data_IF_584454076376
#
_entry.id   IF_584454076376
#
_cell.length_a   1.000
_cell.length_b   1.000
_cell.length_c   1.000
_cell.angle_alpha   90.00
_cell.angle_beta   90.00
_cell.angle_gamma   90.00
#
_symmetry.space_group_name_H-M   'P 1'
#
loop_
_entity.id
_entity.type
_entity.pdbx_description
1 polymer ?
#
# COMPACT_ATOMS: atom_id res chain seq x y z
N UNK A 1 54.40 23.38 64.68
CA UNK A 1 52.68 23.54 64.40
C UNK A 1 52.23 22.48 63.37
N UNK A 2 51.94 21.23 63.39
CA UNK A 2 52.00 20.43 62.07
C UNK A 2 50.19 20.16 61.76
N UNK A 3 50.14 21.03 60.63
CA UNK A 3 48.50 20.32 60.33
C UNK A 3 47.91 19.62 59.87
N UNK A 4 47.21 18.32 60.29
CA UNK A 4 47.16 17.14 59.77
C UNK A 4 45.55 17.17 58.33
N UNK A 5 45.99 17.53 57.37
CA UNK A 5 45.10 17.30 56.47
C UNK A 5 44.35 15.91 55.97
N UNK A 6 43.21 15.87 56.79
CA UNK A 6 42.20 14.91 56.53
C UNK A 6 41.30 14.55 54.77
N UNK A 7 42.04 13.52 54.21
CA UNK A 7 41.46 13.60 52.77
C UNK A 7 40.34 12.70 53.23
N UNK A 8 39.18 12.93 53.07
CA UNK A 8 37.97 12.40 52.39
C UNK A 8 38.14 11.59 51.35
N UNK A 9 37.75 10.59 51.21
CA UNK A 9 37.63 9.82 49.94
C UNK A 9 36.68 9.80 49.85
N UNK A 10 35.34 10.63 48.58
CA UNK A 10 34.00 10.11 48.81
C UNK A 10 34.10 9.02 47.68
N UNK A 11 34.03 8.02 47.56
CA UNK A 11 33.79 6.80 46.79
C UNK A 11 31.99 6.64 46.06
N UNK A 12 31.99 7.75 45.13
CA UNK A 12 30.84 7.79 44.20
C UNK A 12 30.74 6.54 43.49
N UNK A 13 29.97 5.54 43.46
CA UNK A 13 29.55 4.43 43.03
C UNK A 13 28.69 5.34 41.57
N UNK A 14 29.03 5.04 40.64
CA UNK A 14 28.28 5.66 39.34
C UNK A 14 27.26 4.22 39.03
N UNK A 15 26.48 4.00 39.59
CA UNK A 15 25.42 3.27 38.81
C UNK A 15 25.36 3.82 37.51
N UNK A 16 26.08 2.99 36.45
CA UNK A 16 25.32 3.51 35.29
C UNK A 16 24.04 2.44 34.70
N UNK A 17 22.86 2.79 35.12
CA UNK A 17 21.63 2.20 34.63
C UNK A 17 22.05 2.19 32.82
N UNK A 18 21.81 0.90 32.19
CA UNK A 18 22.04 0.76 30.99
C UNK A 18 20.15 0.76 30.87
N UNK A 19 20.08 2.11 30.32
CA UNK A 19 18.88 2.06 29.06
C UNK A 19 18.68 1.06 28.25
N UNK A 20 17.98 0.47 28.40
CA UNK A 20 17.83 -0.72 27.20
C UNK A 20 16.94 -0.11 26.33
N UNK A 21 16.87 0.23 25.29
CA UNK A 21 16.37 1.05 24.18
C UNK A 21 14.86 -0.07 24.40
N UNK A 22 13.69 0.26 24.84
CA UNK A 22 12.20 -0.68 24.85
C UNK A 22 12.35 -0.10 23.38
N UNK A 23 12.22 -0.94 22.53
CA UNK A 23 11.62 -1.78 21.25
C UNK A 23 10.43 -1.51 21.52
N UNK A 24 9.55 -0.74 20.67
CA UNK A 24 8.12 -0.28 21.10
C UNK A 24 7.91 -1.45 20.14
N UNK A 25 7.35 -2.71 20.08
CA UNK A 25 7.32 -3.47 19.06
C UNK A 25 6.13 -2.76 18.44
N UNK A 26 6.46 -2.28 17.05
CA UNK A 26 5.40 -1.75 16.23
C UNK A 26 3.99 -2.30 16.30
N UNK A 27 2.99 -2.10 16.57
CA UNK A 27 1.79 -2.76 16.89
C UNK A 27 1.56 -3.01 14.97
N UNK A 28 1.97 -4.34 14.47
CA UNK A 28 2.06 -4.86 13.34
C UNK A 28 0.66 -4.86 13.16
N UNK A 29 0.13 -3.79 11.75
CA UNK A 29 -1.57 -4.26 11.71
C UNK A 29 -1.69 -5.64 11.65
N UNK A 30 -2.74 -6.53 11.68
CA UNK A 30 -2.99 -8.16 11.75
C UNK A 30 -4.58 -7.83 11.13
N UNK A 31 -4.88 -9.17 10.83
CA UNK A 31 -5.76 -9.04 9.90
C UNK A 31 -6.66 -10.73 10.53
N UNK A 32 -7.62 -10.89 11.43
CA UNK A 32 -8.59 -11.25 11.96
C UNK A 32 -9.15 -12.94 11.04
N UNK A 33 -9.11 -12.76 9.37
CA UNK A 33 -9.75 -12.86 8.49
C UNK A 33 -8.65 -13.84 7.38
N UNK A 34 -7.16 -13.44 7.74
CA UNK A 34 -6.07 -13.70 7.18
C UNK A 34 -5.29 -14.58 8.11
N UNK A 35 -5.80 -15.89 8.21
CA UNK A 35 -5.03 -16.70 8.77
C UNK A 35 -3.19 -16.75 7.91
N UNK A 36 -2.30 -17.37 9.51
CA UNK A 36 -0.90 -17.58 8.25
C UNK A 36 -1.16 -18.74 7.10
N UNK A 37 -2.05 -19.82 7.33
CA UNK A 37 -1.99 -20.58 6.29
C UNK A 37 -2.90 -20.52 5.08
N UNK A 38 -3.26 -18.77 4.97
CA UNK A 38 -4.00 -18.80 3.88
C UNK A 38 -2.92 -18.36 2.64
N UNK A 39 -3.58 -18.57 1.64
CA UNK A 39 -2.35 -18.90 0.41
C UNK A 39 -1.71 -17.24 0.07
N UNK A 40 -2.72 -15.83 0.39
CA UNK A 40 -2.03 -14.89 0.34
C UNK A 40 -1.62 -14.03 1.35
N UNK A 41 -1.19 -14.99 2.39
CA UNK A 41 -0.47 -14.26 3.89
C UNK A 41 0.30 -13.76 3.80
N UNK A 42 0.84 -14.50 2.83
CA UNK A 42 2.58 -13.47 2.72
C UNK A 42 2.52 -12.18 1.95
N UNK A 43 2.16 -11.84 0.78
CA UNK A 43 1.56 -10.77 0.01
C UNK A 43 0.78 -9.95 0.86
N UNK A 44 0.24 -10.23 1.70
CA UNK A 44 -0.44 -9.26 2.30
C UNK A 44 -0.04 -8.46 3.43
N UNK A 45 0.69 -9.13 4.33
CA UNK A 45 1.44 -8.73 5.38
C UNK A 45 2.43 -7.94 4.76
N UNK A 46 3.19 -8.59 3.72
CA UNK A 46 4.26 -7.50 3.35
C UNK A 46 3.85 -6.22 2.59
N UNK A 47 2.23 -6.13 1.68
CA UNK A 47 1.98 -4.51 1.37
C UNK A 47 1.33 -4.27 2.78
N UNK A 48 1.09 -4.64 3.76
CA UNK A 48 0.47 -4.38 5.42
C UNK A 48 1.44 -3.58 5.95
N UNK A 49 3.22 -4.13 5.66
CA UNK A 49 4.10 -3.27 6.23
C UNK A 49 4.76 -2.30 5.32
N UNK A 50 4.36 -1.89 4.24
CA UNK A 50 4.92 -1.12 3.50
C UNK A 50 3.45 0.09 3.45
N UNK A 51 2.33 -0.28 4.33
CA UNK A 51 1.46 0.74 4.43
C UNK A 51 0.24 0.87 3.43
N UNK A 52 1.05 0.10 2.06
CA UNK A 52 -0.29 0.10 1.54
C UNK A 52 -1.67 -0.72 1.48
N UNK A 53 -1.79 -1.40 2.38
CA UNK A 53 -3.06 -2.09 3.03
C UNK A 53 -3.26 -2.25 4.43
N UNK A 54 -4.30 -1.54 4.96
CA UNK A 54 -4.75 -1.31 5.71
C UNK A 54 -6.33 -1.89 6.20
N UNK A 55 -6.78 -3.03 5.40
CA UNK A 55 -7.84 -3.95 5.73
C UNK A 55 -9.21 -2.97 5.38
N UNK A 56 -10.26 -3.52 5.80
CA UNK A 56 -11.45 -3.57 5.08
C UNK A 56 -12.14 -2.51 6.65
N UNK A 57 -11.72 -3.01 7.92
CA UNK A 57 -12.25 -2.53 9.21
C UNK A 57 -11.32 -1.52 9.55
N UNK A 58 -11.60 -0.44 10.57
CA UNK A 58 -10.66 -0.46 11.47
C UNK A 58 -10.37 -1.09 12.60
N UNK A 59 -8.45 -1.02 13.17
CA UNK A 59 -8.28 -2.07 13.80
C UNK A 59 -8.43 -1.86 15.00
N UNK A 60 -8.95 -2.37 16.03
CA UNK A 60 -8.47 -2.46 17.35
C UNK A 60 -7.43 -3.13 17.60
N UNK A 61 -6.51 -2.77 19.01
CA UNK A 61 -5.41 -3.46 19.13
C UNK A 61 -4.49 -3.88 18.28
N UNK A 62 -4.57 -3.14 17.24
CA UNK A 62 -3.85 -3.72 15.91
C UNK A 62 -4.14 -4.62 14.93
N UNK A 63 -5.64 -5.30 15.43
CA UNK A 63 -6.28 -6.18 14.81
C UNK A 63 -7.27 -5.61 13.93
N UNK A 64 -7.57 -6.10 12.92
CA UNK A 64 -8.68 -5.51 11.68
C UNK A 64 -9.04 -6.60 11.06
N UNK A 65 -9.63 -6.24 9.88
CA UNK A 65 -10.70 -7.38 8.90
C UNK A 65 -9.78 -6.98 7.53
N UNK A 66 -9.74 -7.48 6.40
CA UNK A 66 -9.13 -7.31 5.10
C UNK A 66 -10.20 -7.76 3.77
N UNK A 67 -10.93 -9.13 4.16
CA UNK A 67 -12.21 -9.53 3.70
C UNK A 67 -11.36 -9.99 2.32
N UNK A 68 -10.13 -10.89 2.32
CA UNK A 68 -9.31 -11.49 1.09
C UNK A 68 -10.74 -12.22 -0.23
N UNK A 69 -11.80 -12.51 -0.02
CA UNK A 69 -12.12 -12.95 -0.46
C UNK A 69 -13.42 -11.93 -1.30
N UNK A 70 -13.55 -11.20 -0.74
CA UNK A 70 -14.54 -9.94 -1.14
C UNK A 70 -13.96 -9.58 -2.71
N UNK A 71 -14.46 -8.69 -3.49
CA UNK A 71 -14.15 -7.79 -4.65
C UNK A 71 -13.72 -6.70 -3.98
N UNK A 72 -12.61 -6.14 -4.65
CA UNK A 72 -12.12 -5.23 -4.73
C UNK A 72 -13.06 -3.88 -5.33
N UNK A 73 -13.14 -2.81 -4.51
CA UNK A 73 -13.54 -1.76 -5.43
C UNK A 73 -12.58 -0.79 -6.55
N UNK A 74 -12.89 0.03 -7.23
CA UNK A 74 -12.41 0.96 -7.92
C UNK A 74 -11.82 1.81 -6.60
N UNK A 75 -12.45 2.25 -6.09
CA UNK A 75 -11.96 3.42 -5.07
C UNK A 75 -10.54 2.71 -4.09
N UNK A 76 -10.72 1.34 -3.71
CA UNK A 76 -9.74 0.91 -3.25
C UNK A 76 -8.65 0.39 -3.83
N UNK A 77 -8.70 -0.16 -5.03
CA UNK A 77 -7.47 -0.43 -6.01
C UNK A 77 -6.56 1.30 -6.20
N UNK A 78 -7.42 2.21 -6.76
CA UNK A 78 -7.04 3.13 -6.99
C UNK A 78 -5.64 3.75 -5.78
N UNK A 79 -6.72 3.69 -4.64
CA UNK A 79 -5.78 4.18 -3.27
C UNK A 79 -4.65 3.67 -3.05
N UNK A 80 -4.44 1.68 -3.75
CA UNK A 80 -3.36 1.33 -3.41
C UNK A 80 -1.68 1.92 -3.91
N UNK A 81 -3.01 1.97 -5.51
CA UNK A 81 -1.80 2.49 -6.27
C UNK A 81 -0.60 4.38 -6.35
N UNK A 82 -2.45 4.98 -5.40
CA UNK A 82 -1.75 6.55 -5.19
C UNK A 82 -0.87 6.62 -3.64
N UNK A 83 -0.97 5.23 -2.92
CA UNK A 83 -0.31 5.18 -1.65
C UNK A 83 1.27 4.85 -1.76
N UNK A 84 1.62 3.97 -2.78
CA UNK A 84 2.94 3.34 -3.93
C UNK A 84 3.09 4.46 -4.35
N UNK A 85 2.88 5.38 -5.08
CA UNK A 85 3.60 6.21 -6.10
C UNK A 85 3.38 7.64 -5.23
N UNK A 86 2.71 7.99 -4.96
CA UNK A 86 2.69 9.29 -4.15
C UNK A 86 2.30 10.10 -2.83
N UNK A 87 2.50 9.18 -1.95
CA UNK A 87 2.16 8.79 -0.69
C UNK A 87 2.05 10.07 -0.01
N UNK A 88 3.39 11.34 0.06
CA UNK A 88 3.37 12.49 0.21
C UNK A 88 2.27 13.69 -0.16
N UNK A 89 1.69 13.57 -1.53
CA UNK A 89 0.61 14.15 -1.70
C UNK A 89 -0.83 13.83 -1.24
N UNK A 90 -1.45 13.02 -0.13
CA UNK A 90 -2.72 12.62 0.27
C UNK A 90 -2.50 13.18 0.90
N UNK A 91 -3.95 14.20 0.84
CA UNK A 91 -4.23 15.65 1.41
C UNK A 91 -5.12 14.38 2.75
N UNK A 92 -5.78 14.79 4.07
CA UNK A 92 -6.65 14.18 4.67
C UNK A 92 -8.11 14.55 4.13
N UNK A 93 -8.57 13.49 4.56
CA UNK A 93 -10.39 13.89 4.21
C UNK A 93 -11.26 14.96 4.53
N UNK A 94 -11.36 16.16 4.13
CA UNK A 94 -12.21 16.97 4.12
C UNK A 94 -13.50 16.95 4.64
N UNK A 95 -14.20 17.48 5.33
CA UNK A 95 -15.63 17.53 6.14
C UNK A 95 -16.53 17.02 4.34
N UNK A 96 -17.77 16.34 4.34
CA UNK A 96 -18.67 15.86 3.29
C UNK A 96 -17.95 15.33 2.28
N UNK A 97 -16.50 14.98 2.11
CA UNK A 97 -15.97 14.20 1.09
C UNK A 97 -15.95 12.69 1.73
N UNK A 98 -16.05 11.69 0.46
CA UNK A 98 -15.93 10.34 0.21
C UNK A 98 -14.01 9.82 0.99
N UNK A 99 -14.17 8.97 1.81
CA UNK A 99 -12.55 8.29 1.80
C UNK A 99 -11.79 8.35 0.96
N UNK A 100 -12.39 8.04 -0.29
CA UNK A 100 -11.26 7.90 -1.59
C UNK A 100 -11.04 8.78 -1.76
N UNK A 101 -11.87 9.90 -1.91
CA UNK A 101 -11.35 11.03 -2.92
C UNK A 101 -10.56 12.01 -3.08
N UNK A 102 -9.44 11.89 -1.61
CA UNK A 102 -8.18 12.40 -2.03
C UNK A 102 -7.57 11.98 -2.74
N UNK A 103 -7.26 10.15 -2.72
CA UNK A 103 -6.50 9.39 -3.79
C UNK A 103 -6.71 9.55 -5.05
N UNK A 104 -7.82 9.90 -5.45
CA UNK A 104 -8.56 9.97 -7.11
C UNK A 104 -8.20 10.83 -7.45
N UNK A 105 -7.73 12.12 -6.71
CA UNK A 105 -7.65 13.60 -6.87
C UNK A 105 -6.19 13.41 -7.75
N UNK A 106 -5.23 13.08 -6.76
CA UNK A 106 -4.29 12.51 -6.68
C UNK A 106 -3.72 11.66 -7.79
N UNK A 107 -4.42 10.72 -8.34
CA UNK A 107 -4.09 9.61 -9.11
C UNK A 107 -4.92 10.21 -10.29
N UNK A 108 -5.82 11.65 -10.97
CA UNK A 108 -6.26 11.99 -11.72
C UNK A 108 -5.09 12.77 -12.29
N UNK A 109 -4.34 13.70 -11.56
CA UNK A 109 -3.25 14.76 -11.45
C UNK A 109 -2.13 13.87 -12.36
N UNK A 110 -2.05 12.73 -11.73
CA UNK A 110 -0.53 12.04 -12.33
C UNK A 110 -1.01 11.28 -13.94
N UNK A 111 -2.57 11.65 -14.01
CA UNK A 111 -2.91 10.50 -15.52
C UNK A 111 -3.41 9.51 -15.03
N UNK A 112 -3.06 8.77 -14.25
CA UNK A 112 -3.38 7.09 -13.79
C UNK A 112 -4.85 6.83 -13.76
N UNK A 113 -5.86 7.87 -13.71
CA UNK A 113 -7.24 7.78 -13.89
C UNK A 113 -7.14 9.15 -14.80
N UNK A 114 -8.23 8.99 -15.67
CA UNK A 114 -9.11 9.62 -16.60
C UNK A 114 -9.97 10.34 -15.79
N UNK A 115 -10.47 11.72 -16.47
CA UNK A 115 -11.87 11.93 -16.15
C UNK A 115 -13.40 11.53 -17.18
N UNK A 116 -14.07 11.07 -16.63
CA UNK A 116 -15.52 10.15 -17.04
C UNK A 116 -14.83 8.66 -16.74
N UNK A 117 -13.90 8.37 -16.92
CA UNK A 117 -12.85 6.85 -16.63
C UNK A 117 -13.66 6.53 -14.97
N UNK A 118 -14.05 4.88 -15.01
CA UNK A 118 -14.49 4.22 -13.25
C UNK A 118 -15.25 5.83 -12.85
N UNK A 119 -16.37 5.76 -13.24
CA UNK A 119 -17.58 6.43 -13.07
C UNK A 119 -18.00 5.80 -11.06
N UNK A 120 -18.24 4.52 -11.21
CA UNK A 120 -18.71 4.47 -10.06
C UNK A 120 -17.39 3.85 -9.54
N UNK A 121 -17.09 4.55 -8.53
CA UNK A 121 -15.83 4.08 -7.63
C UNK A 121 -15.99 3.03 -6.11
N UNK A 122 -17.57 2.94 -6.14
CA UNK A 122 -17.86 1.91 -5.12
C UNK A 122 -17.98 1.01 -5.63
N UNK A 123 -18.23 0.65 -6.67
CA UNK A 123 -18.23 -0.80 -7.57
C UNK A 123 -17.17 -1.38 -7.37
N UNK A 124 -17.11 -2.96 -7.68
CA UNK A 124 -16.04 -3.80 -8.43
C UNK A 124 -14.79 -3.45 -9.45
N UNK A 125 -13.93 -3.30 -9.02
CA UNK A 125 -12.83 -3.47 -10.31
C UNK A 125 -12.90 -4.40 -11.60
N UNK A 126 -13.17 -4.13 -12.76
CA UNK A 126 -12.85 -5.26 -13.38
C UNK A 126 -11.25 -5.24 -13.61
N UNK A 127 -10.91 -6.84 -14.21
CA UNK A 127 -9.72 -7.10 -14.67
C UNK A 127 -8.84 -5.95 -15.53
N UNK A 128 -9.77 -6.17 -16.61
CA UNK A 128 -9.51 -4.79 -17.81
C UNK A 128 -8.99 -3.64 -17.60
N UNK A 129 -9.95 -2.86 -16.34
CA UNK A 129 -9.96 -1.47 -15.62
C UNK A 129 -8.68 -1.67 -14.95
N UNK A 130 -8.18 -2.74 -13.96
CA UNK A 130 -6.87 -3.03 -12.98
C UNK A 130 -5.55 -3.06 -13.93
N UNK A 131 -5.49 -3.77 -15.52
CA UNK A 131 -4.65 -3.52 -16.44
C UNK A 131 -4.06 -2.15 -16.57
N UNK A 132 -5.00 -1.30 -17.22
CA UNK A 132 -4.96 0.00 -17.76
C UNK A 132 -4.29 0.76 -16.63
N UNK A 133 -4.48 0.43 -15.37
CA UNK A 133 -4.58 1.59 -14.38
C UNK A 133 -2.76 0.88 -13.80
N UNK A 134 -2.59 -0.27 -14.17
CA UNK A 134 -1.07 -0.82 -13.46
C UNK A 134 -0.52 -0.62 -14.51
N UNK A 135 -0.71 -0.36 -16.00
CA UNK A 135 0.18 0.01 -17.11
C UNK A 135 0.32 1.09 -16.75
N UNK A 136 -0.31 2.49 -16.78
CA UNK A 136 -0.27 3.73 -16.48
C UNK A 136 0.64 3.90 -14.65
N UNK A 137 0.34 3.59 -14.88
CA UNK A 137 1.92 3.19 -13.09
C UNK A 137 2.57 2.99 -13.43
N UNK A 138 3.27 2.04 -14.22
CA UNK A 138 4.36 1.40 -14.72
C UNK A 138 5.61 2.56 -15.55
N UNK A 139 4.71 2.89 -16.38
CA UNK A 139 4.55 3.91 -17.51
C UNK A 139 5.48 5.41 -16.76
N UNK A 140 4.36 5.89 -15.90
CA UNK A 140 4.92 6.77 -14.64
C UNK A 140 6.34 6.50 -14.04
N UNK A 141 6.81 5.16 -13.88
CA UNK A 141 7.97 4.60 -13.05
C UNK A 141 9.16 4.67 -14.30
N UNK A 142 8.65 4.60 -15.77
CA UNK A 142 9.89 4.99 -16.55
C UNK A 142 9.76 2.90 -16.78
N UNK A 143 9.05 1.91 -16.39
CA UNK A 143 9.35 0.72 -16.25
C UNK A 143 9.23 0.37 -18.09
N UNK A 144 10.12 -0.15 -18.54
CA UNK A 144 10.22 -0.40 -20.49
C UNK A 144 9.93 -1.78 -20.08
N UNK A 145 8.56 -1.95 -21.18
CA UNK A 145 8.05 -3.65 -21.77
C UNK A 145 9.00 -3.84 -22.76
N UNK A 146 9.63 -5.22 -22.66
CA UNK A 146 9.99 -5.50 -23.72
C UNK A 146 8.67 -5.82 -25.38
N UNK A 147 9.42 -6.79 -26.20
CA UNK A 147 8.11 -7.49 -26.95
C UNK A 147 7.15 -7.53 -26.64
N UNK A 148 5.74 -6.96 -27.27
CA UNK A 148 4.57 -6.91 -27.03
C UNK A 148 4.05 -8.42 -27.26
N UNK A 149 3.05 -9.31 -26.36
CA UNK A 149 3.02 -10.35 -26.28
C UNK A 149 2.16 -10.47 -27.47
N UNK A 150 2.36 -11.70 -28.08
CA UNK A 150 0.58 -12.35 -29.37
C UNK A 150 -0.68 -12.42 -28.48
N UNK A 151 -1.54 -11.92 -29.16
CA UNK A 151 -2.94 -11.86 -28.38
C UNK A 151 -3.44 -12.88 -28.24
N UNK A 152 -2.83 -13.88 -29.19
CA UNK A 152 -3.16 -15.65 -29.03
C UNK A 152 -2.70 -15.80 -27.54
N UNK A 153 -2.48 -15.58 -27.18
CA UNK A 153 -1.16 -15.93 -25.10
C UNK A 153 -2.84 -15.46 -24.61
N UNK A 154 -3.42 -14.59 -25.02
CA UNK A 154 -4.58 -13.98 -24.40
C UNK A 154 -5.48 -14.95 -24.27
N UNK A 155 -6.11 -15.57 -23.31
CA UNK A 155 -7.25 -16.74 -23.94
C UNK A 155 -8.46 -15.97 -24.21
N UNK A 156 -8.74 -14.79 -22.74
CA UNK A 156 -10.38 -14.14 -23.08
C UNK A 156 -9.91 -12.68 -24.21
N UNK A 157 -8.67 -12.74 -24.81
CA UNK A 157 -8.65 -11.43 -25.35
C UNK A 157 -10.00 -11.19 -26.34
N UNK A 158 -10.49 -11.45 -26.80
CA UNK A 158 -11.58 -11.13 -27.66
C UNK A 158 -12.88 -10.43 -26.89
N UNK A 159 -12.93 -11.35 -25.87
CA UNK A 159 -14.02 -10.48 -25.10
C UNK A 159 -14.06 -9.20 -24.43
N UNK A 160 -12.58 -8.54 -23.91
CA UNK A 160 -12.12 -7.37 -23.87
C UNK A 160 -13.14 -6.67 -24.92
N UNK A 161 -13.04 -5.25 -23.72
CA UNK A 161 -13.29 -3.87 -24.34
C UNK A 161 -12.27 -3.54 -25.12
N UNK A 162 -12.46 -2.91 -26.24
CA UNK A 162 -11.84 -2.43 -27.18
C UNK A 162 -10.59 -1.17 -26.81
N UNK A 163 -11.33 -0.08 -25.98
CA UNK A 163 -10.56 0.48 -24.91
C UNK A 163 -9.64 0.14 -24.23
N UNK A 164 -9.62 -1.62 -23.51
CA UNK A 164 -8.69 -1.86 -22.82
C UNK A 164 -7.71 -3.02 -23.28
N UNK A 165 -8.00 -3.33 -24.50
CA UNK A 165 -7.21 -4.39 -25.22
C UNK A 165 -5.80 -3.93 -25.67
N UNK A 166 -5.56 -2.51 -25.77
CA UNK A 166 -3.94 -2.14 -25.45
C UNK A 166 -3.06 -2.45 -24.33
N UNK A 167 -3.99 -1.81 -23.15
CA UNK A 167 -3.42 -1.97 -22.07
C UNK A 167 -3.41 -3.37 -21.34
N UNK A 168 -4.43 -3.89 -21.70
CA UNK A 168 -4.47 -5.62 -21.17
C UNK A 168 -2.63 -6.16 -21.86
N UNK A 169 -2.85 -6.08 -23.18
CA UNK A 169 -1.61 -6.67 -23.67
C UNK A 169 -0.46 -6.24 -23.08
N UNK A 170 -0.18 -4.69 -22.77
CA UNK A 170 0.99 -4.62 -22.58
C UNK A 170 1.10 -4.61 -20.68
N UNK A 171 -0.15 -4.81 -19.94
CA UNK A 171 -0.06 -5.19 -18.94
C UNK A 171 0.75 -7.27 -18.92
N UNK A 172 -0.06 -7.43 -19.81
CA UNK A 172 0.52 -9.29 -19.35
C UNK A 172 2.07 -9.22 -19.40
N UNK A 173 2.29 -8.59 -20.94
CA UNK A 173 3.72 -8.15 -21.31
C UNK A 173 5.17 -7.96 -20.15
N UNK A 174 3.79 -7.02 -19.17
CA UNK A 174 4.79 -6.62 -18.06
C UNK A 174 5.16 -8.09 -16.76
N UNK A 175 4.32 -9.38 -17.27
CA UNK A 175 4.22 -10.83 -16.61
C UNK A 175 2.99 -10.06 -15.20
N UNK A 176 2.01 -8.90 -15.65
CA UNK A 176 1.21 -8.21 -14.48
C UNK A 176 -0.20 -9.33 -14.81
#
# INVERSE_FOLDING_TARGET
>A
MKKNLTVIALSGALTLALLTPAFAAANTLSFSDVPENHWAYAAITDMTEKEMFKGTTPAVDGVGTFSPDDDMSRAAFITVIVRYLYPDEIKPVAAGQKWYEPYTAVARVHGIIRDGELSDMDGAMLRQEMATVLVRAADLQQKEVGELVDTSEIADYDTIENTYKQDVRKCFSYGM
#
